data_IF_887430098876
#
_entry.id   IF_887430098876
#
_cell.length_a   1.000
_cell.length_b   1.000
_cell.length_c   1.000
_cell.angle_alpha   90.00
_cell.angle_beta   90.00
_cell.angle_gamma   90.00
#
_symmetry.space_group_name_H-M   'P 1'
#
loop_
_entity.id
_entity.type
_entity.pdbx_description
1 polymer ?
#
# COMPACT_ATOMS: atom_id res chain seq x y z
N UNK A 1 -6.74 4.29 3.91
CA UNK A 1 -5.13 4.64 3.18
C UNK A 1 -5.82 4.61 1.61
N UNK A 2 -4.60 5.45 0.59
CA UNK A 2 -4.51 4.83 -0.70
C UNK A 2 -2.95 5.66 -0.72
N UNK A 3 -2.17 3.92 -1.10
CA UNK A 3 -0.85 4.66 -1.22
C UNK A 3 -0.60 4.29 -2.72
N UNK A 4 0.19 4.92 -3.71
CA UNK A 4 0.54 5.26 -5.20
C UNK A 4 1.86 4.35 -5.62
N UNK A 5 1.46 3.91 -6.49
CA UNK A 5 2.73 2.82 -6.77
C UNK A 5 3.75 3.45 -7.62
N UNK A 6 4.78 3.77 -7.22
CA UNK A 6 6.02 4.35 -7.83
C UNK A 6 6.39 4.00 -9.00
N UNK A 7 6.77 4.98 -10.50
CA UNK A 7 7.32 4.27 -11.89
C UNK A 7 8.78 5.13 -11.65
N UNK A 8 9.10 4.63 -12.46
CA UNK A 8 10.47 4.97 -12.91
C UNK A 8 10.53 5.71 -14.05
N UNK A 9 11.29 6.48 -14.12
CA UNK A 9 10.72 8.03 -15.07
C UNK A 9 10.84 7.60 -16.60
N UNK A 10 11.94 6.72 -16.67
CA UNK A 10 12.16 6.28 -18.27
C UNK A 10 10.96 4.68 -18.63
N UNK A 11 9.80 5.07 -17.95
CA UNK A 11 8.82 4.13 -18.04
C UNK A 11 7.15 4.58 -18.22
N UNK A 12 7.09 4.49 -19.56
CA UNK A 12 5.34 5.42 -19.94
C UNK A 12 4.54 4.80 -19.04
N UNK A 13 3.45 5.86 -18.69
CA UNK A 13 2.40 5.12 -17.97
C UNK A 13 1.11 5.48 -18.65
N UNK A 14 0.65 5.80 -19.63
CA UNK A 14 -0.25 5.91 -20.75
C UNK A 14 -0.84 6.84 -20.19
N UNK A 15 -0.72 7.67 -18.87
CA UNK A 15 -1.59 8.55 -18.73
C UNK A 15 -0.84 9.92 -18.48
N UNK A 16 -1.56 11.00 -18.40
CA UNK A 16 -1.21 12.56 -18.64
C UNK A 16 -1.01 12.64 -17.03
N UNK A 17 -1.69 11.94 -16.56
CA UNK A 17 -2.19 12.68 -14.72
C UNK A 17 -1.34 12.42 -14.03
N UNK A 18 -0.40 10.75 -13.76
CA UNK A 18 0.54 10.59 -13.05
C UNK A 18 -0.47 9.59 -11.59
N UNK A 19 0.60 9.24 -10.96
CA UNK A 19 0.00 8.73 -9.79
C UNK A 19 -0.34 8.98 -8.54
N UNK A 20 0.41 10.25 -8.57
CA UNK A 20 -0.37 11.05 -7.46
C UNK A 20 -1.60 11.31 -7.50
N UNK A 21 -2.19 11.91 -9.04
CA UNK A 21 -3.40 12.50 -9.11
C UNK A 21 -4.45 11.59 -8.99
N UNK A 22 -4.20 9.90 -9.24
CA UNK A 22 -4.74 8.74 -9.84
C UNK A 22 -5.19 8.54 -7.92
N UNK A 23 -4.41 8.64 -6.94
CA UNK A 23 -4.45 8.16 -5.62
C UNK A 23 -5.05 9.30 -5.23
N UNK A 24 -5.02 10.39 -5.04
CA UNK A 24 -6.05 11.45 -4.48
C UNK A 24 -7.23 11.67 -5.23
N UNK A 25 -7.37 11.14 -6.31
CA UNK A 25 -9.05 11.32 -7.24
C UNK A 25 -9.61 9.94 -6.43
N UNK A 26 -8.91 8.53 -6.09
CA UNK A 26 -9.00 7.46 -5.68
C UNK A 26 -9.59 7.69 -4.46
N UNK A 27 -8.66 7.82 -3.49
CA UNK A 27 -8.69 8.47 -2.05
C UNK A 27 -10.58 9.01 -1.46
N UNK A 28 -10.19 10.36 -2.49
CA UNK A 28 -11.43 11.33 -2.69
C UNK A 28 -12.82 10.47 -2.70
N UNK A 29 -13.13 10.19 -3.93
CA UNK A 29 -13.82 9.18 -4.30
C UNK A 29 -14.42 8.42 -3.48
N UNK A 30 -13.41 7.53 -2.96
CA UNK A 30 -13.52 6.34 -1.85
C UNK A 30 -13.66 6.73 -0.76
N UNK A 31 -13.75 7.65 -0.07
CA UNK A 31 -14.03 8.37 1.45
C UNK A 31 -15.67 9.04 0.96
N UNK A 32 -16.10 9.19 0.03
CA UNK A 32 -17.04 9.63 -0.31
C UNK A 32 -18.29 8.47 -0.51
N UNK A 33 -18.14 7.58 -1.10
CA UNK A 33 -18.73 6.26 -1.58
C UNK A 33 -18.95 5.66 0.24
N UNK A 34 -17.75 5.32 0.57
CA UNK A 34 -17.83 4.72 2.09
C UNK A 34 -18.82 5.80 3.27
N UNK A 35 -18.72 6.77 3.20
CA UNK A 35 -19.95 8.05 4.00
C UNK A 35 -20.97 7.94 3.19
N UNK A 36 -21.47 7.98 2.10
CA UNK A 36 -22.61 8.36 1.45
C UNK A 36 -23.66 6.61 1.26
N UNK A 37 -22.80 5.38 1.26
CA UNK A 37 -23.26 4.45 0.99
C UNK A 37 -22.34 3.14 2.08
N UNK A 38 -23.40 3.38 3.21
CA UNK A 38 -22.88 3.03 4.23
C UNK A 38 -23.14 1.47 4.17
N UNK A 39 -24.01 0.64 3.63
CA UNK A 39 -24.58 -0.39 3.35
C UNK A 39 -23.91 -1.29 2.69
N UNK A 40 -23.23 -0.74 1.32
CA UNK A 40 -22.43 -1.36 0.63
C UNK A 40 -21.28 -1.63 1.15
N UNK A 41 -20.44 -3.09 0.82
CA UNK A 41 -19.29 -3.58 1.05
C UNK A 41 -18.00 -2.51 0.65
N UNK A 42 -17.04 -2.57 1.96
CA UNK A 42 -15.62 -1.64 1.12
C UNK A 42 -15.45 -2.03 0.38
N UNK A 43 -15.47 -3.85 -0.16
CA UNK A 43 -15.04 -4.12 -1.82
C UNK A 43 -16.27 -2.94 -2.76
N UNK A 44 -17.16 -3.19 -2.70
CA UNK A 44 -18.33 -2.59 -3.79
C UNK A 44 -18.06 -0.79 -3.96
N UNK A 45 -17.60 -0.43 -2.71
CA UNK A 45 -17.38 1.00 -2.89
C UNK A 45 -16.17 1.54 -3.67
N UNK A 46 -15.35 0.29 -3.43
CA UNK A 46 -13.84 0.26 -4.28
C UNK A 46 -13.85 0.13 -5.28
N UNK A 47 -14.34 -0.82 -5.66
CA UNK A 47 -15.01 -1.27 -7.40
C UNK A 47 -15.79 0.30 -7.37
N UNK A 48 -16.55 0.37 -7.04
CA UNK A 48 -17.45 1.48 -7.89
C UNK A 48 -16.38 3.17 -7.46
N UNK A 49 -15.52 3.42 -7.01
CA UNK A 49 -14.39 4.52 -7.02
C UNK A 49 -13.54 4.22 -7.91
N UNK A 50 -13.19 2.98 -8.26
CA UNK A 50 -11.84 2.78 -9.30
C UNK A 50 -12.72 2.89 -11.04
N UNK A 51 -13.85 2.70 -11.11
CA UNK A 51 -14.48 2.52 -12.29
C UNK A 51 -15.32 4.44 -12.57
N UNK A 52 -15.41 5.26 -11.27
CA UNK A 52 -15.76 6.36 -11.71
C UNK A 52 -14.12 7.30 -11.88
N UNK A 53 -12.90 7.07 -10.90
CA UNK A 53 -11.86 7.68 -11.24
C UNK A 53 -11.77 7.09 -13.31
N UNK A 54 -11.78 5.94 -13.26
CA UNK A 54 -11.14 5.36 -14.98
C UNK A 54 -11.35 6.01 -15.48
N UNK A 55 -13.49 6.70 -15.34
CA UNK A 55 -14.12 7.60 -16.36
C UNK A 55 -13.46 9.12 -16.61
N UNK A 56 -13.13 9.69 -15.28
CA UNK A 56 -12.49 10.92 -15.22
C UNK A 56 -11.57 11.16 -16.18
N UNK A 57 -10.86 10.12 -16.78
CA UNK A 57 -9.57 10.50 -17.41
C UNK A 57 -9.42 9.32 -18.87
N UNK A 58 -10.74 8.70 -19.39
CA UNK A 58 -10.77 7.97 -19.88
C UNK A 58 -10.34 8.89 -21.41
N UNK A 59 -11.28 9.78 -21.83
CA UNK A 59 -10.94 10.49 -23.09
C UNK A 59 -8.88 11.27 -23.47
N UNK A 60 -8.36 10.73 -22.09
CA UNK A 60 -7.20 11.72 -22.31
C UNK A 60 -5.94 10.70 -22.23
N UNK A 61 -6.54 9.53 -21.55
CA UNK A 61 -5.00 8.48 -21.24
C UNK A 61 -5.59 7.12 -21.91
N UNK A 62 -4.84 6.75 -21.96
CA UNK A 62 -4.69 4.90 -22.62
C UNK A 62 -4.81 4.12 -20.95
N UNK A 63 -6.43 3.90 -21.22
CA UNK A 63 -6.07 2.98 -19.91
C UNK A 63 -5.85 1.76 -19.93
N UNK A 64 -5.70 1.23 -21.50
CA UNK A 64 -5.21 -0.29 -21.28
C UNK A 64 -3.34 -0.62 -21.29
N UNK A 65 -2.93 0.78 -21.08
CA UNK A 65 -1.52 0.43 -21.36
C UNK A 65 -1.19 0.11 -19.80
N UNK A 66 -0.11 -0.85 -19.71
CA UNK A 66 0.52 -1.52 -18.92
C UNK A 66 0.83 -0.46 -17.31
N UNK A 67 1.28 0.27 -17.60
CA UNK A 67 1.89 0.91 -16.78
C UNK A 67 0.68 2.22 -16.33
N UNK A 68 -0.91 2.18 -16.36
CA UNK A 68 -1.40 3.29 -15.87
C UNK A 68 -1.15 3.08 -14.84
N UNK A 69 -1.48 4.14 -13.80
CA UNK A 69 -1.43 4.58 -12.38
C UNK A 69 -2.22 3.60 -11.49
N UNK A 70 -1.71 3.10 -10.36
CA UNK A 70 -1.99 2.54 -9.97
C UNK A 70 -1.88 2.23 -7.97
N UNK A 71 -2.72 2.23 -7.01
CA UNK A 71 -2.58 2.38 -5.79
C UNK A 71 -3.01 1.09 -4.96
N UNK A 72 -2.23 0.81 -3.83
CA UNK A 72 -2.63 -0.47 -2.73
C UNK A 72 -3.53 0.70 -1.85
N UNK A 73 -4.75 -0.20 -1.60
CA UNK A 73 -5.88 0.37 -0.71
C UNK A 73 -5.92 -0.05 0.93
N UNK A 74 -5.88 0.00 1.88
CA UNK A 74 -5.83 0.14 3.11
C UNK A 74 -7.79 0.56 3.33
N UNK A 75 -8.39 -0.21 3.50
CA UNK A 75 -10.08 0.59 4.66
C UNK A 75 -10.36 0.00 5.82
N UNK A 76 -10.07 0.85 7.30
CA UNK A 76 -10.56 0.62 8.69
C UNK A 76 -11.97 1.53 8.61
N UNK A 77 -13.28 0.24 8.52
CA UNK A 77 -14.55 1.32 9.03
C UNK A 77 -15.49 0.80 10.06
N UNK A 78 -16.05 2.04 10.73
CA UNK A 78 -15.77 1.29 12.25
C UNK A 78 -17.52 1.43 11.90
N UNK A 79 -18.64 0.41 12.71
CA UNK A 79 -19.76 -0.01 12.11
C UNK A 79 -20.33 0.05 14.08
N UNK A 80 -21.36 0.65 14.53
CA UNK A 80 -21.87 0.26 15.68
C UNK A 80 -21.24 -0.69 16.49
N UNK A 81 -21.14 -1.90 15.75
CA UNK A 81 -20.96 -3.08 16.72
C UNK A 81 -19.83 -4.04 15.85
N UNK A 82 -19.49 -3.62 15.12
CA UNK A 82 -17.95 -4.15 13.68
C UNK A 82 -16.86 -3.21 13.46
N UNK A 83 -15.67 -3.69 12.83
CA UNK A 83 -15.31 -2.80 12.27
C UNK A 83 -15.09 -3.75 10.85
N UNK A 84 -15.03 -3.44 9.74
CA UNK A 84 -14.59 -3.56 8.57
C UNK A 84 -13.64 -4.00 8.58
N UNK A 85 -12.69 -4.50 7.87
CA UNK A 85 -11.56 -3.98 7.38
C UNK A 85 -11.41 -4.61 5.94
N UNK A 86 -10.72 -3.31 4.83
CA UNK A 86 -10.06 -4.31 3.58
C UNK A 86 -8.87 -3.72 3.04
N UNK A 87 -7.90 -4.76 2.44
CA UNK A 87 -6.57 -4.31 2.36
C UNK A 87 -6.46 -4.92 0.76
N UNK A 88 -6.33 -4.01 -0.52
CA UNK A 88 -5.81 -4.46 -2.01
C UNK A 88 -3.89 -3.94 -1.56
N UNK A 89 -3.20 -5.01 -2.15
CA UNK A 89 -2.08 -5.01 -2.10
C UNK A 89 -1.27 -4.54 -0.60
N UNK A 90 0.06 -3.79 -0.83
CA UNK A 90 0.92 -4.37 0.18
C UNK A 90 0.88 -2.87 1.50
N UNK A 91 0.01 -2.07 1.51
CA UNK A 91 -1.17 -1.34 2.92
C UNK A 91 -0.88 -2.12 4.16
N UNK A 92 -0.54 -2.03 4.83
CA UNK A 92 -0.85 -3.09 6.46
C UNK A 92 -1.90 -2.39 7.29
N UNK A 93 -2.72 -3.35 7.74
CA UNK A 93 -3.85 -3.19 9.05
C UNK A 93 -2.96 -3.81 10.05
N UNK A 94 -3.02 -3.23 11.03
CA UNK A 94 -2.70 -3.51 12.38
C UNK A 94 -3.62 -3.41 13.19
N UNK A 95 -4.32 -5.17 13.68
CA UNK A 95 -5.63 -4.78 14.82
C UNK A 95 -5.11 -5.52 16.08
N UNK A 96 -5.30 -4.80 17.38
CA UNK A 96 -5.16 -5.28 18.60
C UNK A 96 -6.27 -5.94 19.10
N UNK A 97 -5.81 -6.83 19.33
CA UNK A 97 -7.13 -8.03 20.50
C UNK A 97 -6.84 -8.57 21.61
N UNK A 98 -7.28 -9.04 22.31
CA UNK A 98 -6.80 -10.05 23.49
C UNK A 98 -5.96 -10.60 22.99
N UNK A 99 -6.11 -11.54 22.11
CA UNK A 99 -5.17 -12.73 21.64
C UNK A 99 -3.94 -12.28 21.41
N UNK A 100 -3.68 -10.97 20.96
CA UNK A 100 -2.20 -10.42 20.26
C UNK A 100 -2.67 -9.38 19.26
N UNK A 101 -1.50 -9.08 18.78
CA UNK A 101 -1.74 -8.27 17.61
C UNK A 101 -1.79 -9.23 16.63
N UNK A 102 -2.78 -8.95 15.08
CA UNK A 102 -2.85 -9.12 13.99
C UNK A 102 -2.47 -8.14 12.85
N UNK A 103 -1.30 -8.78 12.01
CA UNK A 103 -0.96 -7.51 10.64
C UNK A 103 -1.60 -8.70 9.24
N UNK A 104 -2.68 -7.34 9.08
CA UNK A 104 -3.30 -8.10 8.07
C UNK A 104 -2.38 -6.83 6.79
N UNK A 105 -1.90 -8.05 5.61
CA UNK A 105 -0.98 -7.16 4.56
C UNK A 105 -1.21 -8.50 3.27
N UNK A 106 -1.06 -8.20 2.04
CA UNK A 106 -1.29 -9.32 0.83
C UNK A 106 0.06 -8.76 0.14
N UNK A 107 0.80 -9.81 0.75
CA UNK A 107 2.09 -10.52 0.02
C UNK A 107 2.28 -10.98 -1.33
N UNK A 108 1.43 -11.18 -2.13
CA UNK A 108 1.36 -11.84 -3.31
C UNK A 108 1.93 -10.43 -4.38
N UNK A 109 2.50 -9.18 -4.39
CA UNK A 109 3.28 -9.13 -4.51
C UNK A 109 5.00 -9.28 -4.59
N UNK A 110 5.15 -9.35 -2.94
CA UNK A 110 6.68 -9.73 -2.54
C UNK A 110 6.89 -10.81 -3.53
N UNK A 111 6.46 -12.08 -3.86
CA UNK A 111 6.48 -13.19 -4.55
C UNK A 111 6.77 -12.84 -6.15
N UNK A 112 6.12 -12.34 -6.48
CA UNK A 112 6.32 -11.91 -7.94
C UNK A 112 7.73 -10.79 -8.14
N UNK A 113 8.19 -11.79 -9.75
CA UNK A 113 9.58 -10.97 -10.24
C UNK A 113 11.01 -11.08 -9.24
N UNK A 114 10.97 -12.17 -8.86
CA UNK A 114 11.93 -13.03 -7.41
C UNK A 114 13.49 -12.63 -7.75
N UNK A 115 13.85 -12.87 -9.22
CA UNK A 115 14.81 -12.90 -9.88
C UNK A 115 15.22 -11.88 -10.12
N UNK A 116 14.42 -10.31 -10.48
CA UNK A 116 14.61 -9.34 -10.62
C UNK A 116 14.87 -8.42 -9.60
N UNK A 117 14.02 -8.89 -7.88
CA UNK A 117 13.90 -8.16 -6.79
C UNK A 117 15.75 -8.85 -6.49
N UNK A 118 15.70 -9.62 -6.27
CA UNK A 118 17.43 -10.13 -6.40
C UNK A 118 18.25 -9.27 -6.97
N UNK A 119 18.51 -9.24 -8.04
CA UNK A 119 19.22 -8.65 -9.17
C UNK A 119 19.24 -6.94 -8.69
N UNK A 120 18.30 -6.15 -8.41
CA UNK A 120 17.81 -5.30 -7.67
C UNK A 120 18.88 -5.00 -6.98
N UNK A 121 18.70 -6.00 -5.46
CA UNK A 121 19.06 -6.31 -4.24
C UNK A 121 20.29 -6.14 -4.03
N UNK A 122 21.22 -6.70 -5.29
CA UNK A 122 22.52 -6.74 -5.13
C UNK A 122 23.10 -5.35 -5.67
N UNK A 123 22.73 -4.39 -6.31
CA UNK A 123 22.90 -2.87 -6.41
C UNK A 123 22.95 -2.05 -5.15
N UNK A 124 24.22 -1.13 -5.46
CA UNK A 124 23.97 -0.20 -4.18
C UNK A 124 22.65 0.90 -4.41
N UNK A 125 22.04 1.18 -3.67
CA UNK A 125 20.67 2.01 -3.82
C UNK A 125 20.71 3.43 -4.51
N UNK A 126 20.46 3.58 -5.16
CA UNK A 126 20.19 4.63 -6.09
C UNK A 126 21.94 4.86 -7.21
N UNK A 127 22.41 4.13 -7.29
CA UNK A 127 23.24 4.02 -8.31
C UNK A 127 22.63 3.68 -9.85
N UNK A 128 23.24 3.76 -10.72
CA UNK A 128 22.92 3.91 -12.32
C UNK A 128 22.38 2.50 -12.58
N UNK A 129 23.41 1.27 -11.82
CA UNK A 129 22.86 0.09 -12.21
C UNK A 129 21.30 -0.52 -11.51
N UNK A 130 21.73 0.26 -10.16
CA UNK A 130 19.96 -0.08 -8.97
C UNK A 130 19.08 0.38 -10.17
N UNK A 131 19.28 1.78 -10.97
CA UNK A 131 17.79 2.62 -11.15
C UNK A 131 17.81 1.30 -12.89
N UNK A 132 18.26 0.78 -13.12
CA UNK A 132 18.29 -0.09 -14.30
C UNK A 132 17.58 -1.21 -14.11
N UNK A 133 17.71 -1.62 -12.51
CA UNK A 133 17.34 -3.12 -12.41
C UNK A 133 16.41 -2.72 -11.94
N UNK A 134 16.01 -1.94 -11.20
CA UNK A 134 14.40 -1.29 -10.65
C UNK A 134 13.61 -0.55 -11.45
N UNK A 135 13.96 -0.46 -12.86
CA UNK A 135 13.21 -0.34 -13.98
C UNK A 135 12.91 -1.88 -14.39
N UNK A 136 13.58 -2.65 -14.56
CA UNK A 136 13.25 -4.01 -14.74
C UNK A 136 12.48 -5.05 -14.19
N UNK A 137 12.14 -4.43 -13.03
CA UNK A 137 11.81 -5.27 -11.70
C UNK A 137 10.26 -4.70 -12.23
N UNK A 138 9.67 -3.27 -12.18
CA UNK A 138 8.52 -2.64 -12.24
C UNK A 138 8.12 -3.12 -13.95
N UNK A 139 8.97 -3.42 -14.95
CA UNK A 139 8.72 -4.11 -16.05
C UNK A 139 8.19 -5.22 -15.82
N UNK A 140 8.54 -6.62 -14.93
CA UNK A 140 8.14 -7.69 -15.42
C UNK A 140 6.81 -7.62 -14.29
N UNK A 141 7.16 -6.91 -13.05
CA UNK A 141 5.63 -6.94 -12.08
C UNK A 141 4.71 -6.53 -13.19
N UNK A 142 4.52 -5.43 -14.10
CA UNK A 142 3.39 -4.76 -14.25
C UNK A 142 2.71 -6.13 -15.25
N UNK A 143 3.65 -6.91 -15.98
CA UNK A 143 3.14 -8.24 -16.78
C UNK A 143 2.35 -9.00 -15.36
N UNK A 144 2.19 -9.08 -14.31
CA UNK A 144 1.86 -9.46 -13.37
C UNK A 144 0.52 -8.94 -12.75
N UNK A 145 0.39 -7.57 -12.78
CA UNK A 145 -0.63 -6.87 -12.62
C UNK A 145 -1.88 -7.08 -12.74
N UNK A 146 -2.84 -7.25 -11.51
CA UNK A 146 -4.25 -7.45 -11.86
C UNK A 146 -4.68 -8.83 -12.36
N UNK A 147 -3.50 -9.91 -12.30
CA UNK A 147 -3.92 -11.05 -12.68
C UNK A 147 -3.81 -12.41 -11.85
N UNK A 148 -4.12 -13.39 -12.02
CA UNK A 148 -4.76 -14.47 -11.12
C UNK A 148 -3.13 -15.10 -10.22
N UNK A 149 -2.26 -15.08 -11.30
CA UNK A 149 -0.66 -15.94 -10.92
C UNK A 149 -0.36 -14.57 -9.95
N UNK A 150 -0.65 -13.56 -10.25
CA UNK A 150 -0.08 -12.29 -10.06
C UNK A 150 -0.15 -11.70 -8.49
N UNK A 151 -0.22 -10.37 -8.43
CA UNK A 151 -1.01 -9.43 -7.47
C UNK A 151 -1.79 -8.42 -8.27
N UNK A 152 -2.53 -7.96 -7.30
CA UNK A 152 -3.78 -7.47 -7.12
C UNK A 152 -3.64 -5.73 -6.82
N UNK A 153 -3.83 -4.38 -7.31
CA UNK A 153 -3.99 -3.15 -7.02
C UNK A 153 -4.96 -2.68 -7.26
N UNK A 154 -5.62 -1.54 -7.03
CA UNK A 154 -6.57 -0.71 -7.60
C UNK A 154 -5.51 -0.08 -8.92
N UNK A 155 -6.48 -0.39 -9.87
CA UNK A 155 -5.86 1.35 -11.02
C UNK A 155 -7.51 0.99 -11.85
N UNK A 156 -7.42 0.63 -13.38
CA UNK A 156 -8.52 1.20 -14.13
C UNK A 156 -9.43 -0.45 -14.13
N UNK A 157 -9.08 -1.54 -13.78
CA UNK A 157 -9.92 -2.79 -13.57
C UNK A 157 -10.43 -2.70 -12.16
N UNK A 158 -12.11 -2.51 -12.30
CA UNK A 158 -12.88 -2.34 -11.04
C UNK A 158 -12.79 -3.92 -10.39
N UNK A 159 -12.93 -4.66 -11.00
CA UNK A 159 -12.39 -6.61 -10.37
C UNK A 159 -11.31 -6.58 -9.38
N UNK A 160 -10.29 -5.48 -9.43
CA UNK A 160 -9.40 -6.03 -8.50
C UNK A 160 -9.66 -5.76 -7.21
N UNK A 161 -10.69 -5.04 -7.31
CA UNK A 161 -11.40 -5.07 -5.69
C UNK A 161 -12.02 -6.01 -5.01
N UNK A 162 -12.47 -7.51 -5.82
CA UNK A 162 -12.83 -8.61 -5.44
C UNK A 162 -11.92 -9.25 -4.92
N UNK A 163 -10.56 -9.12 -5.43
CA UNK A 163 -9.29 -9.57 -4.85
C UNK A 163 -8.62 -9.37 -3.46
N UNK A 164 -9.14 -7.97 -2.84
CA UNK A 164 -8.78 -8.04 -1.52
C UNK A 164 -9.22 -8.76 -0.42
N UNK A 165 -8.39 -8.27 0.54
CA UNK A 165 -8.34 -9.29 1.92
C UNK A 165 -9.32 -8.44 2.67
N UNK A 166 -10.47 -9.16 2.53
CA UNK A 166 -11.59 -8.46 3.43
C UNK A 166 -11.75 -8.95 4.52
N UNK A 167 -12.38 -8.64 6.11
CA UNK A 167 -13.47 -9.81 7.07
C UNK A 167 -14.00 -8.28 7.61
N UNK A 168 -14.53 -8.87 9.03
CA UNK A 168 -15.38 -8.14 9.91
C UNK A 168 -14.70 -8.62 11.27
N UNK A 169 -14.61 -8.02 12.28
CA UNK A 169 -14.17 -8.12 13.44
C UNK A 169 -15.27 -7.23 14.61
N UNK A 170 -15.69 -8.11 16.03
CA UNK A 170 -16.06 -7.10 16.68
C UNK A 170 -15.59 -5.91 17.40
N UNK A 171 -15.93 -4.94 17.38
CA UNK A 171 -15.66 -3.71 17.97
C UNK A 171 -15.35 -3.70 18.71
N UNK A 172 -16.09 -4.34 20.09
CA UNK A 172 -15.58 -4.96 21.34
C UNK A 172 -14.33 -5.92 21.53
N UNK A 173 -14.13 -6.45 20.74
CA UNK A 173 -12.90 -7.64 20.76
C UNK A 173 -11.18 -6.57 20.04
N UNK A 174 -11.42 -5.38 19.80
CA UNK A 174 -10.22 -4.77 19.50
C UNK A 174 -10.40 -3.50 20.38
N UNK A 175 -8.71 -3.13 20.93
CA UNK A 175 -8.58 -1.84 21.67
C UNK A 175 -8.00 -0.98 20.73
N UNK A 176 -7.13 -1.29 19.91
CA UNK A 176 -6.23 -0.49 19.12
C UNK A 176 -5.93 -1.00 17.65
N UNK A 177 -5.89 0.22 16.56
CA UNK A 177 -5.72 -0.14 15.15
C UNK A 177 -5.18 0.72 14.72
N UNK A 178 -4.03 0.26 13.68
CA UNK A 178 -3.50 1.09 12.76
C UNK A 178 -3.32 1.04 11.02
N UNK A 179 -3.60 1.87 9.89
CA UNK A 179 -3.66 1.45 8.94
C UNK A 179 -1.85 2.20 8.25
N UNK A 180 -1.11 1.32 7.81
CA UNK A 180 0.17 1.51 7.64
C UNK A 180 0.13 1.62 5.80
N UNK A 181 1.15 2.07 5.16
CA UNK A 181 1.81 2.30 3.85
C UNK A 181 3.10 1.21 4.24
N UNK A 182 3.72 0.69 2.96
CA UNK A 182 4.77 0.15 3.20
C UNK A 182 5.96 0.72 3.30
N UNK A 183 5.83 2.06 3.00
CA UNK A 183 6.73 2.88 3.56
C UNK A 183 7.16 2.85 5.53
N UNK A 184 5.86 3.19 6.06
CA UNK A 184 5.53 3.17 7.40
C UNK A 184 6.25 1.94 7.55
N UNK A 185 5.99 0.85 7.62
CA UNK A 185 6.11 -0.88 7.79
C UNK A 185 7.65 -1.42 7.98
N UNK A 186 8.65 -0.19 7.26
CA UNK A 186 10.14 -0.94 6.88
C UNK A 186 10.30 -1.07 8.52
N UNK A 187 10.21 -0.42 9.27
CA UNK A 187 10.57 -0.73 10.84
C UNK A 187 10.53 -1.86 11.13
N UNK A 188 9.77 -2.98 10.52
CA UNK A 188 9.26 -4.69 10.72
C UNK A 188 10.01 -5.24 10.15
N UNK A 189 9.27 -5.16 8.77
CA UNK A 189 9.26 -5.85 7.51
C UNK A 189 10.62 -5.66 7.06
N UNK A 190 11.44 -4.70 6.67
CA UNK A 190 12.41 -4.52 5.97
C UNK A 190 13.55 -4.67 6.93
N UNK A 191 13.49 -3.87 7.90
CA UNK A 191 14.95 -3.31 9.10
C UNK A 191 14.64 -4.16 9.96
N UNK A 192 13.74 -4.63 10.13
CA UNK A 192 13.76 -6.47 11.58
C UNK A 192 13.89 -5.17 12.69
N UNK A 193 14.02 -4.10 12.87
CA UNK A 193 14.27 -2.57 14.23
C UNK A 193 13.36 -3.32 15.16
N UNK A 194 12.06 -3.26 14.84
CA UNK A 194 10.80 -3.62 15.65
C UNK A 194 9.92 -4.66 15.17
N UNK A 195 8.88 -5.61 16.36
CA UNK A 195 7.93 -6.04 16.00
C UNK A 195 7.04 -5.84 16.51
N UNK A 196 5.68 -5.92 15.97
CA UNK A 196 4.54 -5.35 15.69
C UNK A 196 4.39 -4.66 17.04
N UNK A 197 4.42 -5.44 17.97
CA UNK A 197 3.97 -5.14 19.52
C UNK A 197 4.68 -4.08 19.85
N UNK A 198 6.00 -3.53 19.94
CA UNK A 198 6.68 -2.16 19.69
C UNK A 198 6.38 -1.50 19.03
N UNK A 199 6.14 -1.79 17.65
CA UNK A 199 6.16 -0.44 16.78
C UNK A 199 4.30 0.26 16.99
N UNK A 200 3.12 -0.80 17.82
CA UNK A 200 1.94 -0.63 17.90
C UNK A 200 2.08 0.31 19.45
N UNK A 201 3.05 0.10 20.38
CA UNK A 201 3.68 0.86 21.37
C UNK A 201 4.20 2.32 21.41
N UNK A 202 4.74 2.32 20.03
CA UNK A 202 5.31 3.77 19.48
C UNK A 202 4.41 4.74 19.24
N UNK A 203 3.29 3.71 18.55
CA UNK A 203 2.45 4.73 17.65
C UNK A 203 0.78 5.30 18.99
N UNK A 204 1.25 4.49 20.14
CA UNK A 204 -0.15 4.81 21.29
C UNK A 204 0.98 5.95 22.08
N UNK A 205 2.35 6.02 22.33
CA UNK A 205 3.19 6.68 22.82
C UNK A 205 3.75 7.85 22.43
N UNK A 206 4.42 7.56 21.17
CA UNK A 206 4.43 8.97 20.88
C UNK A 206 3.68 9.04 19.18
N UNK A 207 3.27 8.57 18.71
CA UNK A 207 2.32 9.53 17.80
C UNK A 207 3.05 8.29 16.56
N UNK A 208 2.20 8.81 15.18
CA UNK A 208 2.82 8.40 14.05
C UNK A 208 4.10 8.67 13.70
N UNK A 209 4.13 10.41 13.72
CA UNK A 209 5.62 10.63 13.28
C UNK A 209 6.66 10.52 13.98
N UNK A 210 6.60 9.64 14.90
CA UNK A 210 8.03 8.52 15.71
C UNK A 210 8.32 7.91 14.86
N UNK A 211 7.51 6.94 14.39
CA UNK A 211 7.17 6.01 13.54
C UNK A 211 8.31 6.27 12.44
N UNK A 212 7.97 7.69 11.95
CA UNK A 212 7.95 7.79 10.44
C UNK A 212 9.40 8.51 10.91
N UNK A 213 9.83 9.15 11.72
CA UNK A 213 11.36 9.46 12.05
C UNK A 213 12.10 8.50 12.60
N UNK A 214 11.73 7.20 12.91
CA UNK A 214 12.82 6.06 13.03
C UNK A 214 12.47 5.68 11.77
N UNK A 215 12.19 5.03 10.94
CA UNK A 215 12.19 5.19 9.46
C UNK A 215 12.99 5.73 8.64
N UNK A 216 12.81 7.17 8.94
CA UNK A 216 13.65 7.92 8.43
C UNK A 216 15.44 8.43 8.58
N UNK A 217 15.73 7.86 9.92
CA UNK A 217 17.07 7.83 10.49
C UNK A 217 17.81 6.07 10.39
N UNK A 218 16.36 5.50 10.40
CA UNK A 218 17.04 4.25 9.55
C UNK A 218 17.67 3.93 7.89
N UNK A 219 16.95 4.87 7.35
CA UNK A 219 17.20 5.21 5.85
C UNK A 219 18.17 5.58 5.72
N UNK A 220 18.39 6.99 6.69
CA UNK A 220 19.72 7.90 6.39
C UNK A 220 21.04 7.09 7.25
N UNK A 221 21.30 6.36 8.29
CA UNK A 221 21.80 5.61 8.80
C UNK A 221 22.49 4.07 7.45
N UNK A 222 21.59 3.89 6.63
CA UNK A 222 22.09 2.99 5.59
C UNK A 222 22.11 3.47 3.90
N UNK A 223 22.39 4.88 3.43
CA UNK A 223 22.25 5.31 2.59
C UNK A 223 22.15 4.80 0.88
N UNK A 224 23.25 4.04 0.86
CA UNK A 224 22.99 2.82 -0.49
C UNK A 224 22.71 1.38 0.23
N UNK A 225 21.66 1.02 0.85
CA UNK A 225 21.10 -0.20 1.01
C UNK A 225 22.19 -1.02 1.49
N UNK A 226 23.30 -1.35 1.89
CA UNK A 226 24.27 -2.31 2.12
C UNK A 226 23.63 -3.09 3.07
N UNK A 227 23.06 -2.69 4.38
CA UNK A 227 22.33 -3.74 5.46
C UNK A 227 20.99 -4.24 5.27
N UNK A 228 20.36 -2.95 4.38
CA UNK A 228 18.66 -3.30 4.43
C UNK A 228 18.77 -2.75 2.81
N UNK A 229 19.16 -4.07 1.35
CA UNK A 229 18.53 -3.50 0.23
C UNK A 229 17.32 -3.40 0.03
N UNK A 230 17.18 -2.16 -0.93
CA UNK A 230 15.44 -1.14 -1.24
C UNK A 230 15.27 -1.34 -2.33
N UNK A 231 14.10 -0.85 -2.77
CA UNK A 231 14.12 -0.14 -4.39
C UNK A 231 14.40 1.40 -4.26
N UNK A 232 13.92 2.25 -3.16
CA UNK A 232 13.96 3.15 -3.28
C UNK A 232 15.33 3.99 -2.07
N UNK A 233 15.77 5.14 -2.09
CA UNK A 233 16.20 5.47 -0.59
C UNK A 233 15.51 5.95 -0.02
N UNK A 234 14.40 6.35 0.16
CA UNK A 234 13.41 7.03 0.67
C UNK A 234 11.82 6.53 0.41
N UNK A 235 10.94 5.84 0.52
CA UNK A 235 9.05 6.01 0.55
C UNK A 235 8.52 7.11 0.95
N UNK A 236 7.10 7.10 0.13
CA UNK A 236 6.47 7.61 1.21
C UNK A 236 6.19 7.12 1.95
N UNK A 237 6.08 7.71 3.78
CA UNK A 237 5.37 6.59 4.83
C UNK A 237 4.68 7.74 5.46
N UNK A 238 3.25 6.47 5.61
CA UNK A 238 1.73 7.19 5.96
C UNK A 238 1.66 6.30 7.33
N UNK A 239 1.34 6.78 8.29
CA UNK A 239 0.58 5.60 9.45
C UNK A 239 -0.45 6.70 10.07
N UNK A 240 -1.86 5.77 10.22
CA UNK A 240 -2.70 6.19 11.08
C UNK A 240 -2.94 5.49 12.08
N UNK A 241 -3.51 5.61 13.43
CA UNK A 241 -3.29 5.37 14.55
C UNK A 241 -4.54 5.63 14.96
N UNK A 242 -5.24 4.53 15.60
CA UNK A 242 -7.16 4.41 16.11
C UNK A 242 -6.97 3.76 17.22
N UNK A 243 -7.40 4.95 18.40
CA UNK A 243 -7.35 4.10 19.75
C UNK A 243 -9.17 4.13 19.42
N UNK A 244 -9.56 2.71 19.89
CA UNK A 244 -11.12 2.63 19.99
C UNK A 244 -11.60 2.24 21.83
N UNK A 245 -12.63 2.96 21.67
CA UNK A 245 -12.59 3.39 23.37
C UNK A 245 -13.96 2.61 23.15
#
# INVERSE_FOLDING_TARGET
MVDGASVPPELGTGCAHGTAWFSHRLGTQLLALLTSQPDHSPADNLAQAITDVAALHADTCDLDHPGTPSATVAILREQPDTIDYLVLGDTTILLEQPTGIRAITDDRLERVASVQHDAMHQQATGSAAHARSFAQLVTEQRRHRNHPDGFWVASTDPAAAQHALVDTVARESLHRAAVLSDGATRMVDRFGLLDWASFLAVLADQGPDAIIQQVRAAEHSDPDGQRWPRGKRHDDASAAFCHLI
#
